data_IF_320701200924
#
_entry.id   IF_320701200924
#
_cell.length_a   1.000
_cell.length_b   1.000
_cell.length_c   1.000
_cell.angle_alpha   90.00
_cell.angle_beta   90.00
_cell.angle_gamma   90.00
#
_symmetry.space_group_name_H-M   'P 1'
#
loop_
_entity.id
_entity.type
_entity.pdbx_description
1 polymer ?
#
# COMPACT_ATOMS: atom_id res chain seq x y z
N UNK A 1 -34.58 16.04 -17.52
CA UNK A 1 -36.09 14.54 -17.48
C UNK A 1 -35.97 14.08 -16.63
N UNK A 2 -36.78 14.24 -15.47
CA UNK A 2 -37.22 13.51 -14.47
C UNK A 2 -37.50 12.14 -14.81
N UNK A 3 -36.86 10.92 -14.12
CA UNK A 3 -37.84 9.63 -14.69
C UNK A 3 -38.48 9.21 -13.14
N UNK A 4 -39.63 9.32 -13.14
CA UNK A 4 -40.52 8.73 -12.30
C UNK A 4 -39.83 6.95 -12.30
N UNK A 5 -39.86 6.70 -11.19
CA UNK A 5 -39.67 5.12 -10.23
C UNK A 5 -41.33 5.37 -10.29
N UNK A 6 -41.64 4.09 -11.03
CA UNK A 6 -42.63 3.36 -10.96
C UNK A 6 -42.71 2.61 -9.60
N UNK A 7 -43.56 3.01 -8.81
CA UNK A 7 -43.63 2.13 -7.47
C UNK A 7 -44.56 0.99 -7.04
N UNK A 8 -44.76 0.34 -8.53
CA UNK A 8 -45.94 -0.44 -8.72
C UNK A 8 -45.62 -2.03 -8.36
N UNK A 9 -44.04 -2.55 -8.44
CA UNK A 9 -43.49 -3.19 -8.63
C UNK A 9 -42.98 -4.00 -6.97
N UNK A 10 -43.15 -3.53 -5.89
CA UNK A 10 -42.32 -3.76 -4.15
C UNK A 10 -43.75 -4.18 -3.68
N UNK A 11 -45.08 -4.45 -4.37
CA UNK A 11 -46.29 -4.91 -3.59
C UNK A 11 -46.20 -6.13 -3.69
N UNK A 12 -45.73 -6.85 -4.58
CA UNK A 12 -46.27 -8.12 -5.04
C UNK A 12 -45.51 -9.04 -4.10
N UNK A 13 -44.66 -9.06 -3.35
CA UNK A 13 -43.25 -9.64 -2.26
C UNK A 13 -43.94 -10.03 -0.96
N UNK A 14 -44.74 -9.18 -0.08
CA UNK A 14 -45.26 -9.08 0.89
C UNK A 14 -46.47 -10.21 0.48
N UNK A 15 -46.79 -11.60 1.03
CA UNK A 15 -47.86 -12.12 0.80
C UNK A 15 -48.45 -12.30 2.28
N UNK A 16 -49.33 -11.95 2.59
CA UNK A 16 -49.86 -11.96 3.88
C UNK A 16 -50.96 -12.79 4.96
N UNK A 17 -50.12 -14.14 3.91
CA UNK A 17 -50.81 -15.61 5.03
C UNK A 17 -50.07 -16.02 6.17
N UNK A 18 -49.95 -14.74 7.11
CA UNK A 18 -49.53 -15.69 8.53
C UNK A 18 -50.88 -16.32 8.95
N UNK A 19 -51.24 -17.31 8.86
CA UNK A 19 -51.87 -18.63 9.23
C UNK A 19 -51.04 -18.42 10.33
N UNK A 20 -51.43 -19.06 11.16
CA UNK A 20 -51.33 -19.05 12.75
C UNK A 20 -51.27 -20.64 12.85
N UNK A 21 -50.63 -21.12 12.43
CA UNK A 21 -49.75 -22.67 13.05
C UNK A 21 -49.34 -22.59 14.49
N UNK A 22 -50.47 -23.56 14.88
CA UNK A 22 -49.92 -23.65 16.28
C UNK A 22 -48.11 -23.98 16.47
N UNK A 23 -47.28 -23.22 17.08
CA UNK A 23 -46.08 -23.67 16.99
C UNK A 23 -45.80 -25.07 17.95
N UNK A 24 -45.41 -26.05 17.12
CA UNK A 24 -45.04 -27.26 17.55
C UNK A 24 -43.64 -27.29 18.11
N UNK A 25 -43.91 -27.69 19.35
CA UNK A 25 -42.42 -27.48 20.27
C UNK A 25 -41.75 -28.23 19.62
N UNK A 26 -41.04 -27.99 18.57
CA UNK A 26 -39.85 -29.13 17.82
C UNK A 26 -38.71 -28.84 18.72
N UNK A 27 -38.15 -29.52 19.57
CA UNK A 27 -37.60 -29.91 21.12
C UNK A 27 -35.99 -30.05 19.98
N UNK A 28 -36.16 -30.86 19.06
CA UNK A 28 -35.25 -31.96 18.16
C UNK A 28 -34.38 -31.01 17.44
N UNK A 29 -34.37 -29.91 17.17
CA UNK A 29 -33.33 -29.22 16.26
C UNK A 29 -33.08 -28.33 16.92
N UNK A 30 -31.33 -28.79 16.79
CA UNK A 30 -30.08 -28.35 17.70
C UNK A 30 -30.19 -26.35 17.68
N UNK A 31 -29.83 -26.00 18.57
CA UNK A 31 -29.70 -24.22 18.88
C UNK A 31 -28.74 -23.80 18.06
N UNK A 32 -28.49 -23.53 16.88
CA UNK A 32 -28.04 -22.41 16.26
C UNK A 32 -27.32 -21.66 16.41
N UNK A 33 -25.75 -21.96 16.66
CA UNK A 33 -24.82 -20.83 17.29
C UNK A 33 -23.92 -19.66 15.70
N UNK A 34 -23.30 -19.06 15.99
CA UNK A 34 -22.12 -18.09 15.17
C UNK A 34 -21.48 -18.89 14.82
N UNK A 35 -20.88 -19.61 15.44
CA UNK A 35 -19.96 -20.63 14.81
C UNK A 35 -20.67 -21.69 14.33
N UNK A 36 -21.85 -22.41 13.98
CA UNK A 36 -22.33 -23.33 13.36
C UNK A 36 -22.77 -22.69 11.81
N UNK A 37 -22.35 -20.60 12.19
CA UNK A 37 -22.91 -19.94 10.50
C UNK A 37 -21.10 -20.24 10.05
N UNK A 38 -20.14 -20.56 11.06
CA UNK A 38 -19.02 -20.15 10.16
C UNK A 38 -17.84 -19.27 11.05
N UNK A 39 -18.34 -18.11 11.63
CA UNK A 39 -17.66 -16.89 12.10
C UNK A 39 -17.58 -17.72 13.94
N UNK A 40 -15.82 -17.25 14.24
CA UNK A 40 -15.40 -17.97 15.40
C UNK A 40 -14.95 -16.51 16.23
N UNK A 41 -16.01 -16.18 17.59
CA UNK A 41 -15.71 -15.08 18.40
C UNK A 41 -14.35 -15.45 19.19
N UNK A 42 -14.47 -17.35 19.62
CA UNK A 42 -13.23 -17.07 20.77
C UNK A 42 -12.04 -17.02 19.80
N UNK A 43 -11.70 -17.40 18.74
CA UNK A 43 -10.54 -17.08 17.73
C UNK A 43 -10.19 -15.46 17.33
N UNK A 44 -11.11 -14.87 17.07
CA UNK A 44 -11.37 -13.54 16.76
C UNK A 44 -10.53 -12.53 18.66
N UNK A 45 -10.88 -13.10 19.76
CA UNK A 45 -10.47 -13.07 21.03
C UNK A 45 -9.13 -12.84 21.10
N UNK A 46 -8.71 -14.40 20.59
CA UNK A 46 -7.68 -14.77 21.10
C UNK A 46 -6.32 -14.13 20.32
N UNK A 47 -6.40 -13.47 18.78
CA UNK A 47 -6.08 -12.98 17.29
C UNK A 47 -5.61 -11.27 18.57
N UNK A 48 -6.98 -10.97 19.42
CA UNK A 48 -6.75 -9.69 19.76
C UNK A 48 -5.54 -9.63 20.57
N UNK A 49 -5.69 -10.87 22.02
CA UNK A 49 -4.65 -10.69 23.19
C UNK A 49 -3.08 -11.16 22.48
N UNK A 50 -2.82 -11.62 21.46
CA UNK A 50 -1.38 -12.14 21.03
C UNK A 50 -1.17 -11.20 19.93
N UNK A 51 -2.06 -9.90 19.47
CA UNK A 51 -1.38 -9.07 18.47
C UNK A 51 -1.44 -7.57 19.43
N UNK A 52 -1.63 -7.56 20.94
CA UNK A 52 -1.81 -6.25 22.00
C UNK A 52 -0.10 -5.96 22.16
N UNK A 53 1.07 -6.66 21.45
CA UNK A 53 1.98 -6.58 21.70
C UNK A 53 2.74 -5.40 20.44
N UNK A 54 2.47 -5.85 19.73
CA UNK A 54 2.55 -5.00 18.30
C UNK A 54 2.18 -3.80 17.99
N UNK A 55 1.04 -3.67 18.65
CA UNK A 55 0.42 -2.05 18.82
C UNK A 55 1.25 -1.22 19.75
N UNK A 56 1.72 -2.05 20.86
CA UNK A 56 2.64 -1.29 21.67
C UNK A 56 3.96 -0.56 21.47
N UNK A 57 4.51 -1.42 20.45
CA UNK A 57 5.86 -1.11 20.10
C UNK A 57 5.60 -0.22 18.95
N UNK A 58 4.36 -0.08 18.18
CA UNK A 58 4.49 1.51 17.76
C UNK A 58 4.05 2.61 18.39
N UNK A 59 3.73 2.38 19.30
CA UNK A 59 3.11 3.73 20.33
C UNK A 59 3.81 4.66 19.96
N UNK A 60 3.24 6.26 20.28
CA UNK A 60 3.21 7.43 19.73
C UNK A 60 2.67 8.23 21.05
N UNK A 61 3.72 9.44 21.27
CA UNK A 61 2.91 9.95 22.17
C UNK A 61 1.79 11.16 22.05
N UNK A 62 1.17 11.45 20.96
CA UNK A 62 0.09 11.99 20.29
C UNK A 62 -1.11 10.89 21.01
N UNK A 63 -1.09 9.54 20.60
CA UNK A 63 -2.00 8.55 20.35
C UNK A 63 -2.30 8.75 22.48
N UNK A 64 -3.88 8.78 22.24
CA UNK A 64 -4.33 8.64 23.66
C UNK A 64 -4.83 6.92 23.66
N UNK A 65 -4.53 6.77 24.45
CA UNK A 65 -5.11 5.44 24.82
C UNK A 65 -4.79 3.90 24.14
N UNK A 66 -5.05 2.76 23.79
CA UNK A 66 -4.89 1.74 23.48
C UNK A 66 -5.77 0.98 22.69
N UNK A 67 -5.72 -0.71 22.16
CA UNK A 67 -6.65 -1.30 21.40
C UNK A 67 -7.61 -1.49 22.37
N UNK A 68 -8.71 -1.78 21.89
CA UNK A 68 -10.44 -2.84 22.21
C UNK A 68 -11.17 -1.34 22.42
N UNK A 69 -10.73 -0.26 22.08
CA UNK A 69 -11.73 0.91 22.47
C UNK A 69 -12.92 0.95 20.53
N UNK A 70 -13.66 1.34 20.49
CA UNK A 70 -14.69 1.90 18.95
C UNK A 70 -14.06 3.08 18.74
N UNK A 71 -12.99 3.53 18.78
CA UNK A 71 -12.10 4.56 18.09
C UNK A 71 -10.96 4.62 18.64
N UNK A 72 -9.89 4.91 18.18
CA UNK A 72 -8.61 5.66 18.46
C UNK A 72 -8.56 7.05 18.78
N UNK A 73 -7.70 7.71 19.03
CA UNK A 73 -7.83 8.59 19.94
C UNK A 73 -6.27 9.34 19.79
N UNK A 74 -5.93 10.26 18.76
CA UNK A 74 -4.51 11.01 18.67
C UNK A 74 -4.92 12.13 18.55
N UNK A 75 -3.80 13.33 19.50
CA UNK A 75 -3.52 14.33 19.16
C UNK A 75 -2.91 14.78 18.22
N UNK A 76 -2.40 16.01 17.72
CA UNK A 76 -2.04 17.01 16.73
C UNK A 76 -0.75 16.73 17.16
N UNK A 77 0.19 16.73 16.67
CA UNK A 77 1.66 16.67 17.11
C UNK A 77 1.93 18.50 17.55
N UNK A 78 2.74 18.54 18.72
CA UNK A 78 2.65 19.83 19.11
C UNK A 78 3.86 20.61 18.04
N UNK A 79 3.98 22.29 17.38
CA UNK A 79 4.94 22.41 16.39
C UNK A 79 4.28 23.46 14.80
N UNK A 80 3.38 22.39 14.69
CA UNK A 80 2.36 23.01 13.72
C UNK A 80 1.59 24.22 14.27
N UNK A 81 1.45 25.14 12.86
CA UNK A 81 0.97 26.58 13.38
C UNK A 81 -0.46 26.67 12.43
N UNK A 82 -0.04 25.97 11.30
CA UNK A 82 -1.80 25.47 10.42
C UNK A 82 -1.75 24.11 9.99
N UNK A 83 -2.06 23.00 10.89
CA UNK A 83 -2.12 21.46 10.39
C UNK A 83 -3.09 21.13 9.73
N UNK A 84 -2.41 20.65 8.51
CA UNK A 84 -3.49 19.78 7.69
C UNK A 84 -3.50 18.15 7.79
N UNK A 85 -4.37 17.97 8.00
CA UNK A 85 -4.52 16.00 7.83
C UNK A 85 -4.73 15.97 6.21
N UNK A 86 -3.53 14.64 6.25
CA UNK A 86 -3.13 13.93 4.47
C UNK A 86 -3.92 12.14 5.65
N UNK A 87 -4.86 11.90 4.38
CA UNK A 87 -5.37 10.71 4.77
C UNK A 87 -5.20 9.76 3.18
N UNK A 88 -5.07 8.54 3.30
CA UNK A 88 -4.82 7.09 2.57
C UNK A 88 -5.27 6.03 2.93
N UNK A 89 -5.78 5.79 1.98
CA UNK A 89 -6.50 3.99 1.67
C UNK A 89 -6.03 3.28 0.32
N UNK A 90 -4.99 1.92 0.98
CA UNK A 90 -5.05 1.34 -0.02
C UNK A 90 -4.74 -0.23 0.41
N UNK A 91 -4.70 -1.11 -0.13
CA UNK A 91 -4.67 -2.80 0.10
C UNK A 91 -3.04 -2.97 -0.61
N UNK A 92 -3.24 -4.48 -0.57
CA UNK A 92 -1.91 -5.27 -0.99
C UNK A 92 -2.20 -5.70 -2.74
N UNK A 93 -3.35 -5.73 -2.97
CA UNK A 93 -4.03 -6.61 -4.74
C UNK A 93 -3.44 -7.86 -4.41
N UNK A 94 -3.22 -8.56 -5.53
CA UNK A 94 -2.77 -9.74 -5.68
C UNK A 94 -1.43 -10.47 -5.72
N UNK A 95 -0.95 -9.20 -4.90
CA UNK A 95 1.00 -10.17 -4.14
C UNK A 95 0.29 -10.66 -2.87
N UNK A 96 -0.99 -10.60 -2.75
CA UNK A 96 -1.23 -11.82 -1.64
C UNK A 96 -1.87 -12.74 -1.89
N UNK A 97 -2.09 -13.33 -3.41
CA UNK A 97 -2.13 -14.67 -3.86
C UNK A 97 -1.28 -15.31 -3.51
N UNK A 98 0.37 -14.75 -3.70
CA UNK A 98 1.71 -15.33 -4.15
C UNK A 98 2.18 -15.98 -2.43
N UNK A 99 2.05 -14.78 -1.56
CA UNK A 99 1.96 -14.73 -0.06
C UNK A 99 0.92 -16.19 0.10
N UNK A 100 0.24 -16.43 -0.18
CA UNK A 100 -0.77 -17.36 0.48
C UNK A 100 -0.19 -18.69 -0.56
N UNK A 101 0.00 -18.70 -1.37
CA UNK A 101 0.34 -19.60 -2.59
C UNK A 101 2.39 -20.53 -1.48
N UNK A 102 2.83 -19.32 -1.20
CA UNK A 102 3.84 -19.69 -0.62
C UNK A 102 3.90 -20.13 0.91
N UNK A 103 2.79 -19.22 1.60
CA UNK A 103 2.71 -19.98 3.06
C UNK A 103 3.45 -18.93 3.84
N UNK A 104 3.65 -17.49 3.31
CA UNK A 104 4.74 -16.31 4.22
C UNK A 104 3.67 -15.40 4.07
N UNK A 105 3.65 -14.82 4.73
CA UNK A 105 2.92 -14.03 5.26
C UNK A 105 3.23 -12.34 6.11
N UNK A 106 4.54 -13.01 7.11
CA UNK A 106 4.98 -12.32 8.13
C UNK A 106 5.61 -10.57 7.26
N UNK A 107 5.63 -10.56 6.06
CA UNK A 107 5.95 -9.62 5.22
C UNK A 107 4.81 -8.46 4.90
N UNK A 108 4.02 -9.54 4.33
CA UNK A 108 2.88 -9.06 3.32
C UNK A 108 2.16 -7.83 3.98
N UNK A 109 2.22 -7.49 5.59
CA UNK A 109 2.08 -6.41 6.67
C UNK A 109 2.75 -5.34 6.23
N UNK A 110 3.80 -5.46 5.72
CA UNK A 110 5.09 -4.24 5.66
C UNK A 110 4.42 -3.33 4.45
N UNK A 111 4.15 -4.75 3.37
CA UNK A 111 3.41 -3.77 1.84
C UNK A 111 2.13 -3.11 2.02
N UNK A 112 1.46 -3.42 3.12
CA UNK A 112 0.15 -2.77 3.24
C UNK A 112 0.06 -1.21 3.88
N UNK A 113 1.13 -1.80 4.86
CA UNK A 113 1.98 -0.10 5.28
C UNK A 113 2.43 0.91 4.15
N UNK A 114 3.75 0.01 3.25
CA UNK A 114 4.10 1.53 2.10
C UNK A 114 3.24 1.69 1.69
N UNK A 115 2.55 0.99 0.87
CA UNK A 115 1.34 1.50 -0.21
C UNK A 115 0.70 2.75 0.32
N UNK A 116 0.07 2.71 2.02
CA UNK A 116 -0.72 3.64 2.39
C UNK A 116 0.45 5.06 2.34
N UNK A 117 1.44 4.85 3.54
CA UNK A 117 2.10 6.04 4.04
C UNK A 117 3.31 6.22 3.16
N UNK A 118 3.57 5.62 2.11
CA UNK A 118 4.55 5.92 0.64
C UNK A 118 3.56 7.55 -0.02
N UNK A 119 2.26 7.11 0.17
CA UNK A 119 1.39 8.53 -0.79
C UNK A 119 0.95 9.41 0.34
N UNK A 120 1.08 9.37 1.83
CA UNK A 120 1.06 10.75 2.89
C UNK A 120 1.99 11.37 2.18
N UNK A 121 3.70 10.92 2.28
CA UNK A 121 4.85 11.31 2.42
C UNK A 121 5.28 12.29 1.11
N UNK A 122 4.35 11.64 0.16
CA UNK A 122 4.69 12.77 -0.93
C UNK A 122 4.06 13.86 -1.26
N UNK A 123 3.23 14.32 0.17
CA UNK A 123 2.36 15.15 -0.19
C UNK A 123 3.34 16.55 0.91
N UNK A 124 3.96 15.70 1.59
CA UNK A 124 5.21 16.51 2.54
C UNK A 124 4.49 15.86 4.14
N UNK A 125 3.67 15.27 4.14
CA UNK A 125 3.10 14.59 5.81
C UNK A 125 3.63 13.35 6.35
N UNK A 126 4.27 14.13 7.75
CA UNK A 126 4.25 12.82 8.45
C UNK A 126 3.30 12.00 9.12
N UNK A 127 3.44 10.61 8.54
CA UNK A 127 2.40 9.70 8.97
C UNK A 127 2.13 9.51 10.54
N UNK A 128 0.49 9.71 11.35
CA UNK A 128 0.86 9.80 12.53
C UNK A 128 0.25 7.84 13.15
N UNK A 129 -1.07 7.79 12.49
CA UNK A 129 -1.29 6.22 13.04
C UNK A 129 -1.77 5.52 11.92
N UNK A 130 -1.87 3.98 12.00
CA UNK A 130 -2.52 3.07 10.93
C UNK A 130 -3.15 2.05 11.20
N UNK A 131 -4.75 2.19 10.73
CA UNK A 131 -5.03 0.90 10.90
C UNK A 131 -5.43 0.22 9.65
N UNK A 132 -5.79 -1.11 10.19
CA UNK A 132 -5.82 -2.53 9.00
C UNK A 132 -7.26 -3.05 9.46
N UNK A 133 -7.12 -3.81 7.97
CA UNK A 133 -8.83 -4.25 7.73
C UNK A 133 -8.29 -5.81 7.30
N UNK A 134 -8.39 -6.79 8.19
CA UNK A 134 -8.03 -8.13 7.37
C UNK A 134 -9.47 -8.65 7.62
N UNK A 135 -9.63 -9.48 6.17
CA UNK A 135 -11.11 -10.05 5.82
C UNK A 135 -10.82 -11.52 5.27
N UNK A 136 -11.40 -12.59 5.84
CA UNK A 136 -10.75 -13.93 4.70
C UNK A 136 -12.26 -14.68 5.65
N UNK A 137 -12.21 -16.03 4.78
CA UNK A 137 -13.20 -16.75 4.77
C UNK A 137 -13.51 -17.72 6.02
N UNK A 138 -12.31 -18.20 6.54
CA UNK A 138 -12.24 -18.30 7.95
C UNK A 138 -11.47 -18.14 8.41
N UNK A 139 -10.99 -17.84 9.78
CA UNK A 139 -9.54 -17.14 10.58
C UNK A 139 -8.56 -18.12 11.13
N UNK A 140 -7.42 -18.07 10.26
CA UNK A 140 -6.30 -18.81 11.08
C UNK A 140 -5.74 -17.82 11.68
N UNK A 141 -5.78 -18.18 13.15
CA UNK A 141 -5.06 -16.61 13.55
C UNK A 141 -3.88 -16.82 14.08
N UNK A 142 -2.53 -18.20 13.62
CA UNK A 142 -1.46 -17.71 13.36
C UNK A 142 -1.09 -17.18 11.94
N UNK A 143 -1.59 -17.59 10.95
CA UNK A 143 -1.64 -16.98 9.85
C UNK A 143 -1.84 -15.09 9.78
N UNK A 144 -2.92 -14.34 10.39
CA UNK A 144 -3.90 -13.39 10.60
C UNK A 144 -2.27 -12.53 12.19
N UNK A 145 -2.08 -12.98 12.88
CA UNK A 145 -0.76 -12.45 13.20
C UNK A 145 0.49 -12.22 12.94
N UNK A 146 1.00 -13.36 11.80
CA UNK A 146 1.84 -13.14 11.16
C UNK A 146 1.36 -11.85 10.26
N UNK A 147 0.27 -11.62 9.47
CA UNK A 147 0.50 -10.69 9.20
C UNK A 147 0.55 -9.39 10.23
N UNK A 148 -0.34 -9.14 10.69
CA UNK A 148 -0.23 -7.96 11.74
C UNK A 148 1.20 -7.95 12.44
N UNK A 149 1.79 -8.51 12.55
CA UNK A 149 3.30 -8.63 12.97
C UNK A 149 4.24 -7.81 11.73
N UNK A 150 3.65 -8.25 10.21
CA UNK A 150 4.25 -7.27 9.49
C UNK A 150 3.75 -5.84 9.25
N UNK A 151 2.94 -5.60 9.42
CA UNK A 151 2.18 -4.29 9.63
C UNK A 151 2.49 -3.69 10.80
N UNK A 152 3.04 -4.04 11.68
CA UNK A 152 3.54 -3.06 13.12
C UNK A 152 4.77 -3.14 12.64
N UNK A 153 5.74 -4.24 11.86
CA UNK A 153 6.98 -3.76 11.37
C UNK A 153 6.77 -2.52 10.51
N UNK A 154 6.22 -2.66 9.31
CA UNK A 154 5.91 -1.41 8.28
C UNK A 154 5.42 -0.05 9.40
N UNK A 155 4.46 -0.25 10.78
CA UNK A 155 4.69 1.13 11.46
C UNK A 155 5.77 1.44 11.99
N UNK A 156 6.56 0.54 12.42
CA UNK A 156 7.37 0.95 13.10
C UNK A 156 9.04 1.67 11.83
N UNK A 157 8.98 1.20 10.68
CA UNK A 157 9.57 1.48 9.99
C UNK A 157 9.21 2.80 9.35
N UNK A 158 8.12 3.40 9.21
CA UNK A 158 7.37 4.95 9.20
C UNK A 158 7.38 5.10 9.71
N UNK A 159 7.62 4.74 11.09
CA UNK A 159 7.39 5.62 12.48
C UNK A 159 5.95 6.14 12.97
N UNK A 160 4.90 5.50 12.36
CA UNK A 160 3.45 5.73 12.78
C UNK A 160 3.01 4.49 13.73
N UNK A 161 1.95 5.00 14.36
CA UNK A 161 1.64 4.43 15.12
C UNK A 161 0.54 3.16 14.60
N UNK A 162 0.30 1.51 15.20
CA UNK A 162 -0.79 0.70 14.58
C UNK A 162 -1.75 1.17 16.15
N UNK A 163 -2.87 1.84 15.89
CA UNK A 163 -3.65 2.31 16.86
C UNK A 163 -5.22 1.44 16.97
N UNK A 164 -5.13 0.48 15.61
CA UNK A 164 -6.74 -0.07 15.67
C UNK A 164 -6.43 -1.20 14.42
N UNK A 165 -7.69 -1.90 14.38
CA UNK A 165 -8.45 -2.58 12.97
C UNK A 165 -9.11 -3.21 12.56
N UNK A 166 -10.11 -4.11 11.90
CA UNK A 166 -10.73 -4.75 12.11
C UNK A 166 -10.27 -6.34 11.46
N UNK A 167 -10.71 -7.40 12.07
CA UNK A 167 -10.77 -8.81 11.97
C UNK A 167 -12.25 -9.38 11.16
N UNK A 168 -12.29 -9.47 10.16
CA UNK A 168 -13.65 -9.52 9.83
C UNK A 168 -13.86 -11.24 9.24
N UNK A 169 -14.47 -12.51 9.69
CA UNK A 169 -14.88 -13.42 9.29
C UNK A 169 -16.15 -13.65 8.30
N UNK A 170 -15.92 -13.69 6.95
CA UNK A 170 -16.93 -13.60 5.71
C UNK A 170 -17.03 -15.27 5.22
N UNK A 171 -17.89 -16.04 5.82
CA UNK A 171 -17.97 -17.16 4.96
C UNK A 171 -18.67 -16.78 3.53
N UNK A 172 -18.63 -17.69 2.97
CA UNK A 172 -18.64 -17.56 1.96
C UNK A 172 -18.37 -16.35 0.63
N UNK A 173 -17.93 -15.03 1.16
CA UNK A 173 -17.07 -14.43 0.66
C UNK A 173 -15.55 -14.77 0.18
N UNK A 174 -14.53 -15.08 0.99
CA UNK A 174 -13.69 -15.57 0.30
C UNK A 174 -13.48 -17.36 0.46
N UNK A 175 -12.83 -17.60 0.00
CA UNK A 175 -12.73 -19.36 0.17
C UNK A 175 -11.61 -19.79 1.10
N UNK A 176 -12.28 -21.05 1.76
CA UNK A 176 -11.45 -21.28 2.85
C UNK A 176 -10.64 -20.07 3.93
N UNK A 177 -9.42 -20.16 4.09
CA UNK A 177 -8.27 -19.00 4.57
C UNK A 177 -7.76 -18.14 4.05
N UNK A 178 -8.58 -18.43 2.85
CA UNK A 178 -8.33 -16.52 2.24
C UNK A 178 -8.25 -15.40 2.51
N UNK A 179 -7.62 -14.79 2.42
CA UNK A 179 -7.44 -13.24 3.33
C UNK A 179 -7.77 -12.12 2.37
N UNK A 180 -8.41 -10.90 2.26
CA UNK A 180 -7.59 -9.28 1.81
C UNK A 180 -7.16 -8.78 3.33
N UNK A 181 -6.59 -7.67 2.64
CA UNK A 181 -6.13 -6.42 3.43
C UNK A 181 -6.39 -5.40 3.08
N UNK A 182 -6.79 -4.07 3.83
CA UNK A 182 -6.99 -2.73 3.54
C UNK A 182 -6.55 -1.97 4.85
N UNK A 183 -5.45 -1.14 4.27
CA UNK A 183 -4.73 -0.42 4.91
C UNK A 183 -5.62 1.35 5.43
N UNK A 184 -5.77 1.48 6.30
CA UNK A 184 -5.77 3.34 6.15
C UNK A 184 -4.78 4.04 7.08
N UNK A 185 -4.09 5.38 6.74
CA UNK A 185 -3.56 5.81 7.35
C UNK A 185 -3.22 7.59 7.49
N UNK A 186 -3.40 7.86 8.66
CA UNK A 186 -3.56 9.69 8.55
C UNK A 186 -2.21 9.95 8.84
N UNK A 187 -1.68 11.09 8.53
CA UNK A 187 -0.90 12.13 9.02
C UNK A 187 -1.02 13.21 8.99
N UNK A 188 -0.27 14.45 9.20
CA UNK A 188 -0.70 15.68 9.04
C UNK A 188 0.93 16.71 8.28
N UNK A 189 0.88 17.77 7.94
CA UNK A 189 1.55 18.85 7.44
C UNK A 189 1.02 20.22 7.40
N UNK A 190 2.33 20.64 7.94
CA UNK A 190 2.36 22.51 7.67
C UNK A 190 1.53 22.86 6.10
N UNK A 191 0.43 23.57 6.67
CA UNK A 191 -0.05 24.29 5.17
C UNK A 191 1.19 24.65 4.47
N UNK A 192 1.96 25.29 4.60
CA UNK A 192 2.70 25.64 3.84
C UNK A 192 3.96 25.10 3.32
N UNK A 193 3.76 23.72 4.08
CA UNK A 193 5.03 22.81 3.82
C UNK A 193 4.37 21.84 2.69
N UNK A 194 3.23 21.98 1.76
CA UNK A 194 2.30 20.63 1.48
C UNK A 194 3.40 20.85 -0.24
N UNK A 195 3.64 19.92 -0.20
CA UNK A 195 4.29 19.39 -1.54
C UNK A 195 3.46 19.06 -2.32
N UNK A 196 3.11 19.89 -3.62
CA UNK A 196 1.75 19.71 -4.64
C UNK A 196 2.65 19.68 -6.19
N UNK A 197 3.57 19.99 -6.16
CA UNK A 197 3.91 19.89 -7.61
C UNK A 197 4.36 21.46 -8.25
N UNK A 198 3.34 22.35 -7.59
CA UNK A 198 3.49 23.57 -8.14
C UNK A 198 4.20 24.69 -8.44
N UNK A 199 5.63 23.74 -7.86
CA UNK A 199 7.00 24.61 -8.02
C UNK A 199 7.74 24.19 -8.83
N UNK A 200 7.32 23.13 -9.54
CA UNK A 200 8.57 22.61 -10.62
C UNK A 200 8.34 23.57 -11.79
N UNK A 201 9.41 23.14 -11.95
CA UNK A 201 9.82 24.54 -13.79
C UNK A 201 10.69 23.26 -14.30
N UNK A 202 11.11 24.04 -15.74
CA UNK A 202 11.84 23.26 -16.68
C UNK A 202 13.21 23.95 -16.14
N UNK A 203 14.25 22.65 -16.05
CA UNK A 203 15.65 23.11 -15.47
C UNK A 203 15.20 22.24 -14.11
N UNK A 204 14.56 22.11 -13.44
CA UNK A 204 14.88 21.11 -12.63
C UNK A 204 15.09 19.37 -12.46
N UNK A 205 15.56 19.03 -11.86
CA UNK A 205 16.36 17.39 -11.80
C UNK A 205 15.66 16.66 -11.11
N UNK A 206 15.55 15.56 -11.48
CA UNK A 206 14.83 14.30 -11.52
C UNK A 206 15.25 13.34 -10.84
N UNK A 207 15.58 12.74 -9.24
CA UNK A 207 16.13 11.81 -9.01
C UNK A 207 15.12 10.80 -8.66
N UNK A 208 16.05 9.36 -9.01
CA UNK A 208 15.31 7.83 -8.52
C UNK A 208 15.90 7.66 -7.28
N UNK A 209 14.94 7.12 -6.67
CA UNK A 209 14.89 6.35 -5.19
C UNK A 209 15.27 4.26 -5.57
N UNK A 210 16.18 3.89 -5.48
CA UNK A 210 15.69 2.21 -5.60
C UNK A 210 14.58 1.94 -4.87
N UNK A 211 14.21 0.46 -5.48
CA UNK A 211 13.02 -0.08 -5.13
C UNK A 211 13.68 -1.48 -4.70
N UNK A 212 13.04 -2.13 -3.68
CA UNK A 212 13.15 -3.63 -3.01
C UNK A 212 12.68 -4.80 -4.55
N UNK A 213 12.05 -4.21 -4.81
CA UNK A 213 11.18 -5.35 -6.41
C UNK A 213 9.79 -4.83 -6.51
N UNK A 214 9.24 -5.85 -7.39
CA UNK A 214 8.10 -5.00 -7.85
C UNK A 214 7.22 -4.27 -6.82
N UNK A 215 7.19 -4.17 -5.59
CA UNK A 215 6.62 -3.32 -4.50
C UNK A 215 5.42 -4.46 -4.38
N UNK A 216 3.92 -3.56 -4.37
CA UNK A 216 2.78 -4.34 -4.70
C UNK A 216 2.09 -4.15 -5.68
N UNK A 217 2.64 -3.74 -6.92
CA UNK A 217 1.81 -3.22 -8.40
C UNK A 217 2.33 -4.24 -9.46
N UNK A 218 1.34 -4.64 -10.20
CA UNK A 218 1.79 -5.47 -11.46
C UNK A 218 1.42 -6.59 -11.12
N UNK A 219 1.32 -7.19 -10.45
CA UNK A 219 0.93 -9.02 -9.59
C UNK A 219 -0.09 -9.48 -10.33
N UNK A 220 -1.47 -8.64 -11.34
CA UNK A 220 -1.58 -9.95 -12.16
C UNK A 220 -1.13 -10.00 -12.85
N UNK A 221 0.09 -9.29 -13.67
CA UNK A 221 0.83 -9.66 -14.74
C UNK A 221 1.73 -10.45 -14.29
N UNK A 222 2.57 -10.58 -13.07
CA UNK A 222 3.23 -11.31 -12.34
C UNK A 222 2.82 -12.92 -12.47
N UNK A 223 1.93 -12.80 -11.81
CA UNK A 223 0.82 -14.29 -11.87
C UNK A 223 0.44 -14.65 -13.39
N UNK A 224 0.35 -13.93 -14.09
CA UNK A 224 0.33 -14.35 -15.42
C UNK A 224 1.81 -15.16 -16.10
N UNK A 225 2.52 -14.60 -15.62
CA UNK A 225 3.91 -14.80 -16.43
C UNK A 225 4.18 -16.13 -15.59
N UNK A 226 4.31 -16.11 -14.51
CA UNK A 226 4.49 -17.32 -13.84
C UNK A 226 3.59 -18.46 -14.38
N UNK A 227 2.51 -18.64 -14.85
CA UNK A 227 1.63 -19.42 -15.01
C UNK A 227 2.20 -20.05 -16.70
N UNK A 228 2.39 -18.51 -17.58
CA UNK A 228 2.29 -19.05 -18.39
C UNK A 228 4.32 -19.74 -19.12
N UNK A 229 4.95 -19.10 -17.91
CA UNK A 229 6.33 -19.59 -18.27
C UNK A 229 6.74 -20.98 -17.54
N UNK A 230 5.53 -21.52 -16.73
CA UNK A 230 5.09 -23.01 -15.87
C UNK A 230 7.04 -22.19 -14.85
N UNK A 231 6.98 -21.38 -14.19
CA UNK A 231 8.14 -21.00 -13.39
C UNK A 231 8.19 -21.62 -12.03
N UNK A 232 9.31 -21.87 -11.72
CA UNK A 232 9.95 -22.58 -10.25
C UNK A 232 10.01 -21.27 -9.58
N UNK A 233 9.20 -20.98 -8.10
CA UNK A 233 9.41 -20.23 -7.55
C UNK A 233 10.89 -20.24 -6.28
N UNK A 234 11.14 -21.39 -6.65
CA UNK A 234 12.60 -21.86 -5.56
C UNK A 234 13.83 -21.71 -6.75
N UNK A 235 13.63 -21.73 -8.05
CA UNK A 235 14.97 -21.14 -8.43
C UNK A 235 15.99 -19.84 -8.20
N UNK A 236 17.10 -19.74 -8.46
CA UNK A 236 17.73 -19.36 -7.65
C UNK A 236 18.00 -17.86 -8.49
N UNK A 237 17.75 -16.47 -7.96
CA UNK A 237 17.95 -15.16 -8.21
C UNK A 237 18.36 -14.07 -7.42
N UNK A 238 19.67 -13.73 -7.76
CA UNK A 238 20.45 -12.49 -6.83
C UNK A 238 20.88 -13.43 -5.69
N UNK A 239 20.43 -12.91 -4.35
CA UNK A 239 20.79 -13.96 -3.07
C UNK A 239 19.91 -14.90 -2.41
N UNK A 240 18.84 -14.89 -3.33
CA UNK A 240 17.88 -15.97 -2.39
C UNK A 240 17.20 -16.41 -3.96
N UNK A 241 15.51 -16.59 -3.85
CA UNK A 241 14.71 -17.56 -5.10
C UNK A 241 14.09 -16.54 -5.37
N UNK A 242 13.52 -17.04 -6.96
CA UNK A 242 12.48 -15.64 -7.58
C UNK A 242 10.95 -15.56 -6.40
N UNK A 243 10.65 -16.56 -5.75
CA UNK A 243 10.10 -16.14 -4.89
C UNK A 243 10.08 -15.01 -3.82
N UNK A 244 11.22 -15.08 -3.71
CA UNK A 244 12.09 -14.13 -2.13
C UNK A 244 11.85 -12.77 -3.34
N UNK A 245 12.36 -12.96 -4.14
CA UNK A 245 12.33 -11.41 -5.25
C UNK A 245 11.11 -10.71 -5.67
N UNK A 246 10.07 -11.75 -5.75
CA UNK A 246 8.89 -11.18 -5.98
C UNK A 246 8.05 -11.23 -4.72
N UNK A 247 8.49 -11.54 -3.43
CA UNK A 247 7.99 -11.45 -2.23
C UNK A 247 8.44 -10.10 -1.63
N UNK A 248 9.62 -9.59 -1.69
CA UNK A 248 10.26 -8.87 -1.48
C UNK A 248 9.57 -7.12 -0.95
N UNK A 249 9.45 -6.92 0.17
CA UNK A 249 8.53 -5.76 0.79
C UNK A 249 8.96 -4.99 0.25
N UNK A 250 7.67 -4.04 -0.03
CA UNK A 250 7.69 -2.68 -0.22
C UNK A 250 8.89 -1.69 0.45
N UNK A 251 9.39 -1.00 0.06
CA UNK A 251 10.20 -0.36 0.61
C UNK A 251 9.78 1.05 0.98
N UNK A 252 9.72 1.52 2.65
CA UNK A 252 9.12 2.53 3.52
C UNK A 252 10.12 3.82 3.15
N UNK A 253 9.74 4.82 2.24
CA UNK A 253 10.31 6.04 2.49
C UNK A 253 10.61 7.12 3.02
N UNK A 254 8.71 6.92 4.27
CA UNK A 254 9.20 7.69 5.52
C UNK A 254 10.25 8.47 5.94
N UNK A 255 11.23 8.18 6.54
CA UNK A 255 11.97 8.46 7.36
C UNK A 255 13.04 9.32 6.96
N UNK A 256 13.28 8.82 5.42
CA UNK A 256 14.22 9.81 4.32
C UNK A 256 14.10 10.80 3.99
N UNK A 257 12.81 10.48 3.44
CA UNK A 257 12.27 11.73 2.87
C UNK A 257 11.83 13.31 3.76
N UNK A 258 11.40 12.41 5.25
CA UNK A 258 11.18 13.30 5.94
C UNK A 258 12.92 13.88 6.72
N UNK A 259 13.81 13.19 6.41
CA UNK A 259 14.99 14.02 6.92
C UNK A 259 15.31 14.58 5.37
N UNK A 260 15.02 14.45 4.65
CA UNK A 260 15.43 15.26 3.02
C UNK A 260 14.85 16.85 3.11
N UNK A 261 13.72 16.81 3.35
CA UNK A 261 12.59 17.69 3.68
C UNK A 261 13.12 18.87 5.27
N UNK A 262 13.82 18.40 5.54
CA UNK A 262 14.34 19.35 7.00
C UNK A 262 15.69 20.18 6.00
N UNK A 263 15.98 19.81 4.98
CA UNK A 263 17.84 20.46 4.68
C UNK A 263 17.29 20.83 2.84
N UNK A 264 16.39 19.93 2.43
CA UNK A 264 16.22 20.28 0.67
C UNK A 264 14.73 20.72 0.53
N UNK A 265 14.43 21.72 -0.54
CA UNK A 265 13.44 22.13 -0.78
C UNK A 265 12.71 21.38 -2.02
N UNK A 266 11.95 20.39 -1.86
CA UNK A 266 11.40 19.28 -2.64
C UNK A 266 10.52 19.85 -3.11
N UNK A 267 9.90 20.05 -4.67
CA UNK A 267 9.26 20.65 -4.96
C UNK A 267 8.17 19.58 -6.00
N UNK A 268 8.12 18.52 -5.87
CA UNK A 268 7.45 17.32 -6.42
C UNK A 268 7.95 15.52 -5.54
N UNK A 269 6.72 15.05 -5.37
CA UNK A 269 6.99 13.59 -5.23
C UNK A 269 6.42 12.55 -6.03
N UNK A 270 6.66 11.31 -6.22
CA UNK A 270 6.07 10.53 -7.41
C UNK A 270 6.33 9.10 -6.61
N UNK A 271 5.18 8.43 -5.90
CA UNK A 271 5.80 7.51 -5.51
C UNK A 271 5.27 6.48 -6.76
N UNK A 272 6.03 5.08 -7.62
CA UNK A 272 5.85 4.37 -7.98
C UNK A 272 4.96 3.63 -8.27
N UNK A 273 3.75 3.39 -8.44
CA UNK A 273 2.73 2.61 -8.27
C UNK A 273 2.00 1.58 -9.64
N UNK A 274 1.04 1.10 -9.17
CA UNK A 274 0.57 0.83 -11.00
C UNK A 274 0.38 2.05 -11.96
N UNK A 275 0.58 2.06 -13.11
CA UNK A 275 0.59 2.56 -13.72
C UNK A 275 2.44 3.69 -13.93
N UNK A 276 3.64 2.82 -13.34
CA UNK A 276 4.39 2.75 -13.75
C UNK A 276 5.05 4.39 -13.69
N UNK A 277 6.40 4.47 -13.82
CA UNK A 277 6.63 6.16 -14.36
C UNK A 277 5.56 6.81 -15.21
N UNK A 278 5.47 6.19 -16.26
CA UNK A 278 4.99 6.99 -17.23
C UNK A 278 3.15 7.33 -16.94
N UNK A 279 2.58 7.07 -16.04
CA UNK A 279 1.36 7.60 -15.29
C UNK A 279 1.75 8.13 -13.34
N UNK A 280 2.69 7.61 -13.36
CA UNK A 280 2.72 8.55 -11.79
C UNK A 280 3.10 9.60 -11.91
N UNK A 281 3.92 9.73 -12.75
CA UNK A 281 5.01 11.05 -12.70
C UNK A 281 4.37 12.07 -13.30
N UNK A 282 3.28 11.95 -14.37
CA UNK A 282 2.24 13.52 -14.57
C UNK A 282 1.74 13.93 -14.26
N UNK A 283 1.30 13.06 -12.73
CA UNK A 283 0.54 13.61 -11.75
C UNK A 283 0.80 14.60 -10.51
N UNK A 284 2.37 14.56 -10.74
CA UNK A 284 3.18 15.57 -9.89
C UNK A 284 3.47 16.41 -10.33
N UNK A 285 3.01 17.01 -12.06
CA UNK A 285 3.85 17.86 -12.50
C UNK A 285 2.60 18.92 -12.99
N UNK A 286 3.02 20.18 -13.38
CA UNK A 286 2.46 21.23 -14.26
C UNK A 286 2.13 20.32 -15.36
N UNK A 287 0.96 21.17 -16.08
CA UNK A 287 0.31 20.56 -17.61
C UNK A 287 1.40 21.62 -18.50
N UNK A 288 2.73 22.29 -18.18
CA UNK A 288 3.51 23.03 -19.27
C UNK A 288 5.03 22.50 -19.01
N UNK A 289 5.07 21.26 -18.20
CA UNK A 289 6.40 20.10 -17.98
C UNK A 289 5.95 19.03 -18.08
N UNK A 290 7.30 18.48 -18.77
CA UNK A 290 7.38 17.25 -19.24
C UNK A 290 8.52 16.84 -18.65
N UNK A 291 8.80 15.45 -18.27
CA UNK A 291 9.56 14.64 -17.77
C UNK A 291 10.48 13.80 -18.51
N UNK A 292 11.85 14.06 -18.83
CA UNK A 292 12.63 13.20 -19.37
C UNK A 292 13.54 12.71 -19.01
N UNK A 293 13.41 11.01 -18.76
CA UNK A 293 13.92 10.08 -18.03
C UNK A 293 15.20 9.28 -18.45
N UNK A 294 15.98 9.42 -18.39
CA UNK A 294 17.27 8.86 -18.82
C UNK A 294 17.35 7.18 -18.40
N UNK A 295 16.86 6.46 -19.54
CA UNK A 295 16.71 4.53 -19.14
C UNK A 295 17.70 4.17 -18.92
N UNK A 296 18.59 4.79 -19.22
CA UNK A 296 20.39 4.28 -19.03
C UNK A 296 21.07 4.48 -17.69
N UNK A 297 20.40 5.91 -17.32
CA UNK A 297 20.86 5.87 -15.64
C UNK A 297 20.79 4.57 -14.75
N UNK A 298 20.17 3.70 -14.56
CA UNK A 298 20.23 2.54 -13.95
C UNK A 298 20.22 1.13 -14.30
N UNK A 299 20.60 0.05 -14.10
CA UNK A 299 20.22 -0.93 -14.63
C UNK A 299 18.83 -1.70 -13.62
N UNK A 300 17.92 -2.27 -14.43
CA UNK A 300 16.69 -3.05 -13.57
C UNK A 300 17.20 -4.09 -12.58
N UNK A 301 17.18 -4.53 -11.69
CA UNK A 301 16.99 -5.58 -10.91
C UNK A 301 16.42 -6.93 -11.72
N UNK A 302 16.93 -7.30 -11.29
CA UNK A 302 17.13 -8.76 -12.06
C UNK A 302 15.67 -9.42 -12.15
N UNK A 303 14.67 -9.31 -11.73
CA UNK A 303 13.59 -9.92 -11.22
C UNK A 303 12.48 -8.82 -12.10
N UNK A 304 12.89 -7.73 -12.73
CA UNK A 304 12.28 -7.28 -13.57
C UNK A 304 12.81 -7.92 -14.82
N UNK A 305 14.09 -8.22 -15.34
CA UNK A 305 14.59 -8.84 -16.72
C UNK A 305 13.85 -10.03 -16.70
N UNK A 306 13.84 -10.95 -15.20
CA UNK A 306 13.01 -12.47 -15.61
C UNK A 306 11.74 -11.88 -16.11
N UNK A 307 10.76 -11.04 -15.38
CA UNK A 307 10.12 -10.73 -16.12
C UNK A 307 9.47 -10.55 -17.18
N UNK A 308 10.37 -9.44 -17.96
CA UNK A 308 10.53 -8.90 -18.74
C UNK A 308 10.22 -10.32 -19.95
N UNK A 309 11.64 -11.05 -20.03
CA UNK A 309 12.13 -12.01 -20.81
C UNK A 309 11.03 -13.24 -20.89
N UNK A 310 10.70 -13.75 -19.72
CA UNK A 310 9.34 -15.04 -19.72
C UNK A 310 8.07 -14.68 -19.77
N UNK A 311 7.72 -13.22 -20.19
CA UNK A 311 6.46 -12.77 -20.25
C UNK A 311 6.02 -12.55 -21.11
N UNK A 312 7.67 -12.21 -22.53
CA UNK A 312 7.37 -11.49 -23.57
C UNK A 312 7.08 -10.10 -23.52
N UNK A 313 7.36 -9.39 -22.53
CA UNK A 313 7.07 -7.78 -22.37
C UNK A 313 7.51 -7.16 -22.72
N UNK A 314 6.70 -5.60 -23.64
CA UNK A 314 7.65 -4.67 -24.36
C UNK A 314 7.64 -3.92 -22.87
N UNK A 315 9.43 -3.46 -23.60
CA UNK A 315 9.84 -2.54 -22.72
C UNK A 315 8.91 -1.03 -22.52
N UNK A 316 8.14 -0.96 -23.18
CA UNK A 316 7.23 0.39 -22.63
C UNK A 316 6.26 -0.36 -21.73
N UNK A 317 5.72 -1.11 -21.74
CA UNK A 317 4.77 -1.56 -21.35
C UNK A 317 5.43 -2.15 -19.65
N UNK A 318 6.35 -2.75 -19.54
CA UNK A 318 7.28 -2.57 -18.29
C UNK A 318 7.29 -1.38 -17.79
N UNK A 319 7.66 -0.43 -18.19
CA UNK A 319 8.05 1.24 -17.65
C UNK A 319 6.19 1.63 -17.44
N UNK A 320 5.30 1.20 -17.91
CA UNK A 320 3.84 1.29 -17.55
C UNK A 320 3.45 0.54 -16.52
N UNK A 321 3.85 -0.77 -16.38
CA UNK A 321 3.26 -1.90 -15.18
C UNK A 321 3.91 -1.45 -14.00
N UNK A 322 5.61 -1.86 -14.22
CA UNK A 322 6.29 -2.03 -13.22
C UNK A 322 7.07 -0.30 -12.53
N UNK A 323 7.48 -0.56 -11.21
CA UNK A 323 8.87 0.55 -11.16
C UNK A 323 10.13 0.30 -11.59
N UNK A 324 10.20 -0.73 -12.15
CA UNK A 324 11.52 -1.02 -12.90
C UNK A 324 13.00 -0.54 -12.26
N UNK A 325 12.66 -0.59 -10.52
CA UNK A 325 13.78 -0.44 -9.99
C UNK A 325 13.68 0.61 -9.13
N UNK A 326 12.86 1.62 -9.78
CA UNK A 326 12.63 3.58 -9.08
C UNK A 326 11.31 3.32 -8.27
N UNK A 327 11.50 2.93 -7.06
CA UNK A 327 10.50 3.01 -6.26
C UNK A 327 9.75 4.33 -6.28
N UNK A 328 10.72 5.59 -5.65
CA UNK A 328 10.47 6.41 -5.50
C UNK A 328 11.03 7.70 -6.26
N UNK A 329 10.29 8.83 -7.05
CA UNK A 329 10.81 10.18 -7.73
C UNK A 329 10.31 11.39 -7.48
N UNK A 330 11.78 11.76 -7.42
CA UNK A 330 11.86 13.51 -6.47
C UNK A 330 12.38 14.69 -7.09
N UNK A 331 11.73 15.45 -7.55
CA UNK A 331 11.90 16.50 -8.48
C UNK A 331 12.51 17.30 -7.09
N UNK A 332 13.65 18.39 -7.64
CA UNK A 332 14.14 19.00 -6.52
C UNK A 332 14.97 20.15 -8.02
N UNK A 333 15.24 21.36 -7.07
CA UNK A 333 16.27 21.98 -8.29
C UNK A 333 17.38 21.87 -8.35
N UNK A 334 18.28 22.21 -10.00
CA UNK A 334 19.59 21.57 -9.93
C UNK A 334 20.58 21.70 -8.37
N UNK A 335 20.41 22.93 -8.12
CA UNK A 335 21.59 23.50 -7.21
C UNK A 335 21.14 22.86 -5.66
N UNK A 336 20.58 21.66 -5.28
CA UNK A 336 19.52 21.19 -4.55
C UNK A 336 19.83 19.65 -5.03
N UNK A 337 20.00 19.02 -5.88
CA UNK A 337 20.39 17.70 -6.31
C UNK A 337 21.40 17.16 -5.61
N UNK A 338 22.53 17.59 -5.76
CA UNK A 338 23.61 17.04 -5.01
C UNK A 338 23.47 16.40 -3.35
N UNK A 339 22.85 17.34 -2.65
CA UNK A 339 22.55 17.64 -1.56
C UNK A 339 21.55 16.74 -1.41
N UNK A 340 20.14 16.40 -1.90
CA UNK A 340 19.49 15.58 -2.03
C UNK A 340 19.99 14.20 -1.98
N UNK A 341 21.21 14.19 -3.26
CA UNK A 341 21.46 12.33 -3.59
C UNK A 341 22.28 12.10 -1.86
N UNK A 342 22.84 13.15 -1.22
CA UNK A 342 24.05 12.94 -0.04
C UNK A 342 22.62 12.32 1.03
N UNK A 343 22.06 13.15 1.28
CA UNK A 343 21.17 12.81 2.18
C UNK A 343 20.32 11.10 2.12
N UNK A 344 19.68 11.15 0.80
CA UNK A 344 18.72 10.04 0.35
C UNK A 344 19.86 8.48 0.73
N UNK A 345 21.93 8.72 0.26
CA UNK A 345 22.07 7.44 0.35
C UNK A 345 22.74 7.41 1.84
N UNK A 346 22.81 8.55 2.72
CA UNK A 346 23.22 8.18 3.90
C UNK A 346 21.88 7.63 4.34
N UNK A 347 20.65 8.14 4.27
CA UNK A 347 19.74 7.08 4.92
C UNK A 347 19.27 5.85 4.27
N UNK A 348 20.24 5.06 3.57
CA UNK A 348 20.55 3.66 3.58
C UNK A 348 19.34 3.36 1.84
N UNK A 349 18.96 4.39 1.36
CA UNK A 349 18.78 4.01 -0.01
C UNK A 349 19.66 5.04 -1.32
N UNK A 350 19.90 3.86 -2.36
CA UNK A 350 20.33 4.10 -3.25
C UNK A 350 19.47 5.20 -3.76
N UNK A 351 20.31 6.10 -4.56
CA UNK A 351 19.62 7.47 -5.18
C UNK A 351 20.36 8.15 -6.03
N UNK A 352 19.82 8.23 -7.59
CA UNK A 352 20.23 8.65 -8.18
C UNK A 352 19.88 9.67 -9.21
N UNK A 353 20.70 10.41 -10.45
CA UNK A 353 19.73 11.53 -11.04
C UNK A 353 19.37 10.29 -12.45
N UNK A 354 17.78 10.56 -12.63
CA UNK A 354 17.17 9.75 -13.61
C UNK A 354 16.62 10.51 -14.90
N UNK A 355 16.63 11.74 -14.26
CA UNK A 355 16.60 12.55 -15.50
C UNK A 355 16.11 14.25 -15.09
N UNK A 356 15.61 14.94 -16.20
CA UNK A 356 14.93 16.50 -15.78
C UNK A 356 13.68 16.82 -16.60
N UNK A 357 13.55 17.76 -15.99
CA UNK A 357 12.26 18.69 -16.30
C UNK A 357 12.21 19.67 -17.30
N UNK A 358 11.66 19.71 -18.83
CA UNK A 358 11.31 20.26 -19.38
C UNK A 358 10.13 20.90 -19.72
N UNK A 359 10.38 21.98 -20.60
CA UNK A 359 8.89 22.48 -21.17
C UNK A 359 8.16 21.75 -22.00
N UNK A 360 6.95 21.35 -21.88
CA UNK A 360 6.20 20.33 -22.67
C UNK A 360 4.90 20.26 -22.54
N UNK A 361 4.02 18.83 -22.27
CA UNK A 361 2.48 18.79 -22.22
C UNK A 361 2.19 17.88 -21.20
N UNK A 362 2.65 18.09 -19.97
CA UNK A 362 2.48 16.95 -19.29
C UNK A 362 3.14 15.22 -19.39
N UNK A 363 4.08 14.98 -20.25
CA UNK A 363 4.05 13.77 -20.55
C UNK A 363 5.35 13.10 -19.93
N UNK A 364 5.96 11.71 -20.11
CA UNK A 364 6.67 11.29 -19.49
C UNK A 364 7.69 10.47 -21.12
N UNK A 365 8.72 11.36 -21.26
CA UNK A 365 9.93 11.05 -22.27
C UNK A 365 10.82 9.67 -22.11
N UNK A 366 11.03 8.88 -22.18
CA UNK A 366 11.77 7.76 -22.30
C UNK A 366 12.83 8.17 -23.31
N UNK A 367 14.37 8.43 -22.72
CA UNK A 367 15.49 8.77 -23.78
C UNK A 367 16.67 7.76 -22.74
N UNK A 368 16.49 6.60 -24.32
CA UNK A 368 17.41 6.00 -24.41
C UNK A 368 19.12 5.67 -24.87
#
# INVERSE_FOLDING_TARGET
MRQCFNRTKIASLFNPAWTTQPMTDDSSKPSLSYKDAGVNIDAGNALVERIKGVSRRTARPEVLGGLGGFGALCEIPEGYKQPVLVSGTDGVGTKLRLAMDMGIHNTIGIDLVAMCVNDLVVAGAEPLFFLDYYATGALNIDTAADVVEGIGRGCELAGCALVGGETAEMPGMYEGEDYDLAGFCVGVVEKSEIIDGSAVAAGDVLLGVGSSGPHSNGYSLVRKILEVSNADLSQPMGQGSLGDALLAPTTIYVKALLSLFSSVKVKALSHITGGGLLENIPRVLPDDCDAQINTQSWQWPEVFNWLQSNGNVETREMYRTFNCGVGMVICVSQDEAASALEILNQSGHEAWQIGQISAGSNEVELQS
#
